data_IF_926446070446
#
_entry.id   IF_926446070446
#
_cell.length_a   1.000
_cell.length_b   1.000
_cell.length_c   1.000
_cell.angle_alpha   90.00
_cell.angle_beta   90.00
_cell.angle_gamma   90.00
#
_symmetry.space_group_name_H-M   'P 1'
#
loop_
_entity.id
_entity.type
_entity.pdbx_description
1 polymer ?
#
# COMPACT_ATOMS: atom_id res chain seq x y z
N UNK A 1 0.71 -13.31 -19.98
CA UNK A 1 2.34 -12.53 -19.37
C UNK A 1 1.97 -11.49 -18.51
N UNK A 2 2.51 -11.56 -17.41
CA UNK A 2 1.73 -10.46 -16.34
C UNK A 2 2.07 -9.41 -16.62
N UNK A 3 1.29 -8.00 -16.86
CA UNK A 3 1.80 -6.97 -16.88
C UNK A 3 1.82 -6.05 -15.96
N UNK A 4 3.18 -4.87 -15.59
CA UNK A 4 3.40 -4.36 -14.60
C UNK A 4 2.72 -2.89 -14.90
N UNK A 5 1.92 -2.81 -13.38
CA UNK A 5 1.11 -2.22 -13.07
C UNK A 5 1.52 -0.43 -12.40
N UNK A 6 1.25 0.48 -12.36
CA UNK A 6 1.74 1.60 -11.25
C UNK A 6 0.18 1.57 -10.33
N UNK A 7 1.24 1.53 -8.80
CA UNK A 7 0.25 1.79 -7.63
C UNK A 7 1.06 3.31 -6.97
N UNK A 8 0.07 4.03 -7.33
CA UNK A 8 0.62 5.78 -6.80
C UNK A 8 0.30 6.03 -5.40
N UNK A 9 1.33 5.38 -4.45
CA UNK A 9 0.42 6.26 -3.15
C UNK A 9 1.04 7.88 -2.58
N UNK A 10 0.18 8.98 -2.05
CA UNK A 10 0.53 10.16 -1.56
C UNK A 10 1.18 9.38 -0.11
N UNK A 11 2.62 9.75 0.19
CA UNK A 11 3.67 9.44 0.88
C UNK A 11 3.79 10.88 2.19
N UNK A 12 3.14 11.21 3.13
CA UNK A 12 3.31 12.46 3.88
C UNK A 12 4.56 12.54 4.47
N UNK A 13 5.40 11.53 4.66
CA UNK A 13 7.07 11.70 5.45
C UNK A 13 7.68 12.31 3.84
N UNK A 14 7.27 11.94 2.58
CA UNK A 14 7.96 12.86 1.75
C UNK A 14 7.53 13.91 0.83
N UNK A 15 5.97 14.19 1.06
CA UNK A 15 5.29 15.49 1.06
C UNK A 15 4.96 15.05 -0.87
N UNK A 16 5.02 13.56 -1.45
CA UNK A 16 4.76 13.72 -2.50
C UNK A 16 4.37 12.26 -3.02
N UNK A 17 3.79 11.78 -4.62
CA UNK A 17 3.55 10.72 -4.49
C UNK A 17 4.93 9.30 -4.86
N UNK A 18 4.58 8.67 -4.03
CA UNK A 18 5.80 7.38 -4.28
C UNK A 18 5.13 6.16 -5.17
N UNK A 19 5.69 5.54 -6.06
CA UNK A 19 5.39 5.61 -7.50
C UNK A 19 5.90 3.72 -7.16
N UNK A 20 4.84 2.80 -6.58
CA UNK A 20 5.27 0.91 -6.95
C UNK A 20 4.85 1.01 -7.87
N UNK A 21 5.61 -0.19 -8.16
CA UNK A 21 5.53 -1.24 -9.36
C UNK A 21 4.50 -2.52 -9.08
N UNK A 22 3.63 -2.71 -9.55
CA UNK A 22 2.80 -4.06 -9.57
C UNK A 22 2.61 -4.75 -10.14
N UNK A 23 2.71 -6.32 -10.36
CA UNK A 23 2.49 -7.44 -11.17
C UNK A 23 1.46 -8.39 -10.73
N UNK A 24 0.93 -8.80 -11.26
CA UNK A 24 -0.30 -9.66 -10.72
C UNK A 24 0.69 -11.01 -10.91
N UNK A 25 0.89 -12.13 -10.27
CA UNK A 25 1.30 -13.53 -10.47
C UNK A 25 0.31 -14.87 -9.55
N UNK A 26 0.69 -15.80 -10.12
CA UNK A 26 0.12 -17.07 -10.00
C UNK A 26 -0.80 -16.83 -8.64
N UNK A 27 -0.07 -16.50 -7.74
CA UNK A 27 -0.30 -16.48 -6.07
C UNK A 27 -0.71 -15.45 -5.36
N UNK A 28 -0.53 -14.50 -5.84
CA UNK A 28 -0.72 -13.15 -5.09
C UNK A 28 -0.42 -11.53 -6.01
N UNK A 29 0.86 -11.05 -5.68
CA UNK A 29 1.12 -9.76 -6.52
C UNK A 29 3.11 -9.73 -6.34
N UNK A 30 3.66 -9.43 -7.11
CA UNK A 30 4.58 -8.98 -7.46
C UNK A 30 4.93 -7.48 -7.00
N UNK A 31 5.94 -7.06 -5.41
CA UNK A 31 5.37 -5.42 -5.25
C UNK A 31 7.18 -4.88 -5.65
N UNK A 32 7.24 -4.17 -6.72
CA UNK A 32 8.38 -3.76 -6.89
C UNK A 32 8.61 -2.22 -6.48
N UNK A 33 9.31 -1.80 -5.19
CA UNK A 33 9.84 -0.36 -4.48
C UNK A 33 11.18 -0.13 -4.49
N UNK A 34 11.88 1.12 -3.86
CA UNK A 34 13.51 1.22 -3.71
C UNK A 34 13.41 0.09 -2.50
N UNK A 35 12.68 -0.41 -1.49
CA UNK A 35 13.39 -0.48 -0.07
C UNK A 35 13.01 -1.98 0.27
N UNK A 36 11.50 -2.27 0.08
CA UNK A 36 10.81 -3.86 0.29
C UNK A 36 10.22 -4.07 -1.66
N UNK A 37 11.08 -5.26 -1.65
CA UNK A 37 10.48 -6.03 -3.21
C UNK A 37 10.33 -7.53 -3.10
N UNK A 38 9.14 -7.61 -3.52
CA UNK A 38 9.26 -9.33 -3.66
C UNK A 38 7.31 -10.14 -3.88
N UNK A 39 7.35 -10.85 -4.09
CA UNK A 39 5.86 -11.37 -3.71
C UNK A 39 5.73 -11.27 -2.49
N UNK A 40 4.19 -11.15 -3.03
CA UNK A 40 3.25 -11.19 -1.95
C UNK A 40 1.76 -12.03 -2.23
N UNK A 41 1.53 -12.56 -1.03
CA UNK A 41 -0.58 -13.24 -1.22
C UNK A 41 -1.20 -11.85 -1.66
N UNK A 42 -2.30 -12.68 -2.14
CA UNK A 42 -3.38 -11.82 -2.76
C UNK A 42 -3.64 -10.57 -2.30
N UNK A 43 -3.77 -10.46 -0.94
CA UNK A 43 -3.92 -9.70 0.17
C UNK A 43 -2.47 -8.69 0.27
N UNK A 44 -1.49 -9.06 -0.64
CA UNK A 44 -0.54 -7.64 -0.78
C UNK A 44 0.44 -7.93 0.72
N UNK A 45 0.45 -8.98 1.49
CA UNK A 45 1.82 -9.07 2.47
C UNK A 45 2.93 -10.18 1.73
N UNK A 46 3.99 -9.65 2.55
CA UNK A 46 4.25 -8.69 3.25
C UNK A 46 4.82 -7.22 2.94
N UNK A 47 5.25 -7.09 1.54
CA UNK A 47 6.24 -6.35 1.22
C UNK A 47 5.38 -4.87 0.60
N UNK A 48 4.23 -4.70 0.40
CA UNK A 48 3.27 -3.81 0.11
C UNK A 48 3.47 -2.98 1.42
N UNK A 49 2.98 -3.88 2.62
CA UNK A 49 2.88 -2.92 4.34
C UNK A 49 4.09 -2.57 5.01
N UNK A 50 5.20 -3.64 4.41
CA UNK A 50 6.46 -3.06 5.23
C UNK A 50 6.76 -1.74 4.03
N UNK A 51 6.68 -1.84 3.08
CA UNK A 51 7.09 -0.19 2.67
C UNK A 51 5.85 0.82 3.59
N UNK A 52 4.87 0.65 3.48
CA UNK A 52 3.97 1.25 4.47
C UNK A 52 4.38 1.55 5.97
N UNK A 53 4.72 0.53 6.35
CA UNK A 53 4.80 0.76 8.09
C UNK A 53 5.97 1.54 7.89
N UNK A 54 7.44 1.46 6.54
CA UNK A 54 8.55 2.30 6.83
C UNK A 54 8.35 3.60 6.59
N UNK A 55 7.15 3.97 5.69
CA UNK A 55 7.21 5.78 5.36
C UNK A 55 5.57 6.14 6.47
N UNK A 56 5.38 5.21 7.23
CA UNK A 56 4.51 5.57 8.44
C UNK A 56 3.11 5.77 7.57
N UNK A 57 2.84 5.40 6.62
CA UNK A 57 1.65 5.44 5.18
C UNK A 57 0.42 5.17 6.63
N UNK A 58 -0.61 5.66 6.71
CA UNK A 58 -1.80 5.47 7.28
C UNK A 58 -2.52 4.61 6.16
N UNK A 59 -3.50 4.12 6.48
CA UNK A 59 -4.07 3.23 5.12
C UNK A 59 -5.54 2.61 5.95
N UNK A 60 -6.48 1.96 4.77
CA UNK A 60 -7.85 1.83 4.80
C UNK A 60 -7.22 0.05 5.99
N UNK A 61 -8.60 -0.29 6.84
CA UNK A 61 -8.46 -1.17 7.36
C UNK A 61 -9.03 -2.60 6.35
N UNK A 62 -9.51 -2.36 5.50
CA UNK A 62 -10.14 -3.13 4.10
C UNK A 62 -9.35 -3.34 3.05
N UNK A 63 -8.26 -2.49 2.87
CA UNK A 63 -7.28 -2.62 1.79
C UNK A 63 -7.32 -3.84 1.70
N UNK A 64 -6.27 -5.41 2.69
CA UNK A 64 -6.27 -6.35 2.46
C UNK A 64 -7.46 -7.01 1.22
N UNK A 65 -8.62 -6.93 1.84
CA UNK A 65 -9.63 -7.82 1.54
C UNK A 65 -9.99 -7.04 0.49
N UNK A 66 -9.69 -5.83 -0.26
CA UNK A 66 -10.09 -5.35 -1.42
C UNK A 66 -9.00 -5.73 -2.74
N UNK A 67 -7.44 -5.89 -1.95
CA UNK A 67 -6.69 -6.39 -3.34
C UNK A 67 -6.85 -7.38 -3.31
N UNK A 68 -7.42 -8.51 -2.48
CA UNK A 68 -7.46 -10.08 -2.49
C UNK A 68 -8.30 -10.18 -3.53
N UNK A 69 -9.66 -9.41 -3.86
CA UNK A 69 -11.33 -9.48 -4.55
C UNK A 69 -10.37 -9.12 -5.68
N UNK A 70 -10.23 -8.06 -5.86
CA UNK A 70 -9.46 -7.46 -7.18
C UNK A 70 -8.55 -8.67 -7.75
N UNK A 71 -7.68 -8.99 -6.93
CA UNK A 71 -7.03 -9.97 -7.32
C UNK A 71 -7.31 -11.42 -7.75
N UNK A 72 -8.50 -12.02 -7.44
CA UNK A 72 -9.64 -13.09 -7.90
C UNK A 72 -10.40 -12.88 -8.86
N UNK A 73 -10.50 -11.27 -9.33
CA UNK A 73 -11.00 -10.95 -10.61
C UNK A 73 -10.68 -10.82 -11.56
N UNK A 74 -8.99 -9.97 -11.78
CA UNK A 74 -8.21 -9.76 -12.10
C UNK A 74 -7.97 -10.18 -13.67
N UNK A 75 -8.40 -11.63 -13.75
CA UNK A 75 -8.48 -12.23 -15.26
C UNK A 75 -9.85 -12.08 -16.31
N UNK A 76 -10.91 -11.71 -15.52
CA UNK A 76 -11.87 -10.99 -15.97
C UNK A 76 -12.02 -9.57 -16.51
N UNK A 77 -10.72 -9.14 -16.43
CA UNK A 77 -9.87 -7.35 -16.53
C UNK A 77 -9.21 -7.12 -17.66
N UNK A 78 -9.63 -6.57 -18.51
CA UNK A 78 -8.49 -5.72 -19.21
C UNK A 78 -6.82 -5.40 -18.48
N UNK A 79 -6.15 -4.96 -19.42
CA UNK A 79 -5.07 -4.22 -18.68
C UNK A 79 -5.62 -3.58 -18.04
N UNK A 80 -6.27 -2.18 -18.89
CA UNK A 80 -6.58 -0.84 -18.33
C UNK A 80 -7.46 -0.89 -17.55
N UNK A 81 -8.64 -1.38 -17.35
CA UNK A 81 -9.84 -1.97 -16.27
C UNK A 81 -8.46 -2.56 -14.80
N UNK A 82 -7.88 -3.13 -15.07
CA UNK A 82 -7.26 -3.39 -13.73
C UNK A 82 -6.82 -2.78 -13.08
N UNK A 83 -6.11 -1.48 -14.90
CA UNK A 83 -5.16 -0.65 -13.79
C UNK A 83 -5.66 0.60 -13.34
N UNK A 84 -7.49 0.75 -13.65
CA UNK A 84 -7.96 1.94 -13.29
C UNK A 84 -8.48 1.28 -11.98
N UNK A 85 -9.00 0.51 -11.81
CA UNK A 85 -8.99 -0.44 -9.97
C UNK A 85 -8.01 -0.21 -9.48
N UNK A 86 -6.77 -0.60 -9.74
CA UNK A 86 -5.41 -0.56 -8.92
C UNK A 86 -5.33 1.30 -8.84
N UNK A 87 -5.52 2.24 -9.61
CA UNK A 87 -5.71 3.79 -9.26
C UNK A 87 -6.83 3.99 -8.33
N UNK A 88 -7.81 3.36 -8.47
CA UNK A 88 -9.00 3.56 -7.34
C UNK A 88 -8.09 3.52 -6.08
N UNK A 89 -7.70 2.17 -5.90
CA UNK A 89 -7.03 1.64 -4.54
C UNK A 89 -6.13 2.50 -4.11
N UNK A 90 -5.29 2.86 -4.72
CA UNK A 90 -4.21 3.81 -4.39
C UNK A 90 -4.42 4.92 -4.03
N UNK A 91 -5.44 5.42 -4.57
CA UNK A 91 -6.27 6.86 -4.19
C UNK A 91 -7.23 7.15 -2.90
N UNK A 92 -7.68 5.79 -2.86
CA UNK A 92 -8.15 5.43 -1.62
C UNK A 92 -7.46 5.76 -0.20
N UNK A 93 -6.22 4.94 -0.24
CA UNK A 93 -4.87 4.70 0.29
C UNK A 93 -4.53 6.21 0.61
N UNK A 94 -4.28 7.07 -0.13
CA UNK A 94 -3.58 8.50 -0.41
C UNK A 94 -4.42 9.40 0.59
N UNK A 95 -6.05 9.35 0.14
CA UNK A 95 -7.29 10.22 0.95
C UNK A 95 -6.95 9.53 2.32
N UNK A 96 -6.78 8.33 2.81
CA UNK A 96 -6.47 8.14 4.04
C UNK A 96 -5.58 8.77 4.87
N UNK A 97 -4.07 8.27 3.87
CA UNK A 97 -2.92 9.31 4.73
C UNK A 97 -3.09 10.60 4.42
N UNK A 98 -3.97 11.32 3.75
CA UNK A 98 -3.74 12.62 3.87
C UNK A 98 -4.86 13.16 5.07
N UNK A 99 -5.93 12.53 5.23
CA UNK A 99 -7.12 12.63 5.96
C UNK A 99 -6.88 12.38 7.61
N UNK A 100 -5.22 11.84 7.71
CA UNK A 100 -4.87 11.71 8.96
C UNK A 100 -4.23 12.64 9.71
N UNK A 101 -4.75 13.15 10.99
CA UNK A 101 -4.26 14.06 11.85
C UNK A 101 -2.90 14.81 11.86
N UNK A 102 -2.87 15.65 12.09
CA UNK A 102 -0.80 15.92 11.75
C UNK A 102 -1.59 16.81 13.36
N UNK A 103 -0.57 16.56 14.46
CA UNK A 103 -0.77 16.82 15.72
C UNK A 103 0.63 17.93 16.44
N UNK A 104 0.42 18.86 14.96
CA UNK A 104 1.73 19.42 14.95
C UNK A 104 2.10 20.63 16.68
N UNK A 105 1.49 20.42 17.29
CA UNK A 105 1.54 21.09 18.16
C UNK A 105 2.11 20.52 19.56
N UNK A 106 2.00 18.67 19.76
CA UNK A 106 2.42 18.11 20.40
C UNK A 106 3.66 16.67 20.24
N UNK A 107 4.13 17.30 19.41
CA UNK A 107 4.92 16.50 18.36
C UNK A 107 6.74 16.46 18.31
N UNK A 108 7.11 17.20 19.39
CA UNK A 108 8.31 16.70 19.84
C UNK A 108 8.55 15.60 20.81
N UNK A 109 7.15 14.72 21.09
CA UNK A 109 7.13 14.12 22.27
C UNK A 109 6.33 12.55 21.57
N UNK A 110 5.85 12.57 20.20
CA UNK A 110 4.91 11.63 20.27
C UNK A 110 4.63 11.11 18.52
N UNK A 111 5.76 10.84 18.00
CA UNK A 111 6.24 10.06 16.81
C UNK A 111 5.09 8.76 16.83
N UNK A 112 4.38 8.95 16.57
CA UNK A 112 3.60 7.64 16.00
C UNK A 112 3.35 6.52 16.96
N UNK A 113 2.60 7.09 18.06
CA UNK A 113 2.10 6.08 18.95
C UNK A 113 1.19 4.69 18.20
N UNK A 114 1.54 3.95 18.02
CA UNK A 114 1.25 2.58 17.27
C UNK A 114 2.36 1.87 17.02
N UNK A 115 3.42 1.64 17.96
CA UNK A 115 4.24 0.69 18.08
C UNK A 115 5.00 0.36 19.69
N UNK A 116 4.30 0.22 20.24
CA UNK A 116 4.68 -0.20 22.02
C UNK A 116 4.11 -1.90 22.03
N UNK A 117 3.84 -2.60 21.27
CA UNK A 117 3.55 -3.62 21.19
C UNK A 117 4.30 -4.97 20.96
N UNK A 118 5.51 -4.54 20.77
CA UNK A 118 7.00 -5.82 20.25
C UNK A 118 7.68 -5.12 20.69
N UNK A 119 8.38 -5.16 22.13
CA UNK A 119 9.58 -5.49 22.87
C UNK A 119 9.31 -6.01 24.28
N UNK A 120 8.52 -7.50 24.67
CA UNK A 120 8.90 -8.14 25.53
C UNK A 120 9.42 -9.28 25.06
N UNK A 121 10.87 -9.13 25.20
CA UNK A 121 11.93 -10.45 25.60
C UNK A 121 12.48 -10.01 26.62
#
# INVERSE_FOLDING_TARGET
MSEELDFKVFTRRHGKYDAYKITRIPNGWNVKFLVHSGNCNPKGEPYLYDNFRQDYICYPNKLPDILELLWQYADDLTRNELQDKINEIAEWVSVCERAHPSWNDITNNYRCVLNERSKKV
#
